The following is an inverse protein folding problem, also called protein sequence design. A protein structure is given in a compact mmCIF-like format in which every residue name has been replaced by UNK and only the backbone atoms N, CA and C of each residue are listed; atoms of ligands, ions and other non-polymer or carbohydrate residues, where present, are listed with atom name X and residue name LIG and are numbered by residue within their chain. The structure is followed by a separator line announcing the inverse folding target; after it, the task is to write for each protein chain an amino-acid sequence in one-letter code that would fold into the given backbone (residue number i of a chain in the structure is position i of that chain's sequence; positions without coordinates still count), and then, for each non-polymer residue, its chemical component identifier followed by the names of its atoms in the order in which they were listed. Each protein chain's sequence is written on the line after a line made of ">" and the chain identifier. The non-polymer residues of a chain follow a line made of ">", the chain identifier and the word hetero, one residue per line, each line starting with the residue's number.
data_IF_286362630296
#
_entry.id   IF_286362630296
#
_cell.length_a   1.000
_cell.length_b   1.000
_cell.length_c   1.000
_cell.angle_alpha   90.00
_cell.angle_beta   90.00
_cell.angle_gamma   90.00
#
_symmetry.space_group_name_H-M   'P 1'
#
loop_
_entity.id
_entity.type
_entity.pdbx_description
1 polymer ?
#
# COMPACT_ATOMS: atom_id res chain seq x y z
N UNK A 1 -15.51 -0.49 -5.50
CA UNK A 1 -14.92 -1.14 -4.68
C UNK A 1 -14.36 -0.03 -3.70
N UNK A 2 -14.64 0.11 -2.81
CA UNK A 2 -13.92 1.08 -1.26
C UNK A 2 -13.20 0.06 -0.36
N UNK A 3 -11.83 0.40 -0.43
CA UNK A 3 -10.94 -0.13 0.61
C UNK A 3 -10.63 0.84 1.92
N UNK A 4 -11.33 0.42 2.71
CA UNK A 4 -11.20 1.14 3.77
C UNK A 4 -10.32 0.54 5.37
N UNK A 5 -9.57 1.66 5.66
CA UNK A 5 -8.64 1.40 6.63
C UNK A 5 -8.77 1.92 8.32
N UNK A 6 -8.82 0.96 9.25
CA UNK A 6 -9.29 1.43 10.65
C UNK A 6 -8.18 2.16 11.16
N UNK A 7 -8.52 3.47 11.90
CA UNK A 7 -7.54 4.07 12.66
C UNK A 7 -7.68 3.16 13.84
N UNK A 8 -6.90 3.04 14.37
CA UNK A 8 -6.44 2.49 16.04
C UNK A 8 -7.48 2.35 17.17
N UNK A 9 -8.06 3.75 16.76
CA UNK A 9 -8.76 4.51 17.97
C UNK A 9 -10.47 3.39 17.64
N UNK A 10 -10.63 2.71 16.80
CA UNK A 10 -11.83 1.99 16.27
C UNK A 10 -13.20 2.63 15.92
N UNK A 11 -12.94 3.96 16.09
CA UNK A 11 -13.60 5.20 15.56
C UNK A 11 -13.91 6.00 14.02
N UNK A 12 -12.86 5.58 13.47
CA UNK A 12 -12.33 6.23 12.00
C UNK A 12 -11.97 4.97 11.18
N UNK A 13 -12.48 5.88 9.95
CA UNK A 13 -12.09 5.05 9.05
C UNK A 13 -11.11 5.76 7.95
N UNK A 14 -10.22 5.30 7.21
CA UNK A 14 -9.95 6.24 5.98
C UNK A 14 -10.43 4.73 4.67
N UNK A 15 -10.73 5.95 4.00
CA UNK A 15 -11.46 5.24 2.69
C UNK A 15 -10.79 5.93 1.54
N UNK A 16 -11.26 4.88 0.27
CA UNK A 16 -10.92 5.76 -1.04
C UNK A 16 -12.34 6.51 -1.18
N UNK A 17 -12.49 7.82 -1.78
CA UNK A 17 -13.85 8.40 -2.18
C UNK A 17 -13.70 8.35 -3.65
N UNK A 18 -14.97 7.60 -3.90
CA UNK A 18 -15.48 7.23 -5.23
C UNK A 18 -15.65 8.12 -6.16
N UNK A 19 -14.73 8.37 -7.39
CA UNK A 19 -15.08 9.06 -8.45
C UNK A 19 -13.86 10.59 -8.31
N UNK A 20 -13.27 10.47 -7.31
CA UNK A 20 -12.24 11.58 -7.28
C UNK A 20 -10.82 11.40 -6.79
N UNK A 21 -10.35 10.03 -6.36
CA UNK A 21 -9.08 9.46 -6.61
C UNK A 21 -8.30 10.28 -5.86
N UNK A 22 -8.85 10.57 -4.57
CA UNK A 22 -8.66 10.97 -3.32
C UNK A 22 -9.14 10.08 -2.12
N UNK A 23 -8.05 10.32 -1.05
CA UNK A 23 -8.53 9.75 0.25
C UNK A 23 -9.15 10.32 1.31
N UNK A 24 -10.55 10.17 2.43
CA UNK A 24 -10.43 10.95 3.46
C UNK A 24 -10.63 9.86 4.45
N UNK A 25 -11.00 10.53 5.76
CA UNK A 25 -11.16 10.26 7.05
C UNK A 25 -12.89 10.49 7.22
N UNK A 26 -13.06 9.22 7.80
CA UNK A 26 -14.29 9.34 8.10
C UNK A 26 -15.24 8.70 9.63
N UNK A 27 -15.97 9.43 10.22
CA UNK A 27 -16.86 8.83 11.42
C UNK A 27 -16.84 7.32 10.90
N UNK A 28 -16.83 5.86 11.39
CA UNK A 28 -16.95 4.84 11.28
C UNK A 28 -18.55 4.48 11.42
N UNK A 29 -19.11 5.06 12.31
CA UNK A 29 -20.57 4.81 12.66
C UNK A 29 -21.18 5.53 11.66
N UNK A 30 -20.91 6.83 11.37
CA UNK A 30 -21.48 7.59 11.20
C UNK A 30 -21.62 8.10 9.56
N UNK A 31 -20.56 7.69 8.43
CA UNK A 31 -19.94 7.50 7.38
C UNK A 31 -19.70 9.70 6.92
N UNK A 32 -20.19 10.26 8.43
CA UNK A 32 -19.69 11.53 7.94
C UNK A 32 -17.68 11.54 7.66
N UNK A 33 -17.78 12.32 6.22
CA UNK A 33 -16.48 12.74 6.48
C UNK A 33 -15.93 14.11 7.10
N UNK A 34 -14.60 13.78 8.00
CA UNK A 34 -14.02 14.26 8.80
C UNK A 34 -12.94 15.55 8.56
N UNK A 35 -12.19 14.30 7.27
CA UNK A 35 -10.96 14.77 6.57
C UNK A 35 -11.29 14.86 5.04
N UNK A 36 -11.04 15.64 4.24
CA UNK A 36 -10.52 15.06 2.94
C UNK A 36 -9.97 16.29 1.95
N UNK A 37 -9.30 16.18 1.19
CA UNK A 37 -8.30 14.74 1.29
C UNK A 37 -7.46 14.62 2.53
N UNK A 38 -7.18 13.57 2.46
CA UNK A 38 -6.42 12.63 3.62
C UNK A 38 -4.73 13.36 3.33
N UNK A 39 -4.23 13.14 1.68
CA UNK A 39 -2.96 13.51 1.05
C UNK A 39 -3.16 15.12 0.74
N UNK A 40 -2.68 15.38 -0.47
CA UNK A 40 -2.81 16.60 -0.71
C UNK A 40 -2.76 16.74 -2.44
N UNK A 41 -3.23 17.76 -2.73
CA UNK A 41 -3.30 17.81 -4.19
C UNK A 41 -2.35 17.77 -5.44
N UNK A 42 -1.19 17.07 -5.16
CA UNK A 42 0.16 16.76 -6.12
C UNK A 42 -0.03 15.30 -6.30
N UNK A 43 -0.95 14.71 -5.59
CA UNK A 43 -0.52 13.26 -5.73
C UNK A 43 -2.45 12.53 -5.92
N UNK A 44 -3.12 11.62 -7.07
CA UNK A 44 -3.76 10.84 -7.06
C UNK A 44 -3.59 9.79 -6.01
N UNK A 45 -4.85 9.49 -4.75
CA UNK A 45 -4.89 8.33 -4.40
C UNK A 45 -6.04 7.42 -4.27
N UNK A 46 -5.17 6.44 -3.45
CA UNK A 46 -6.64 5.30 -3.52
C UNK A 46 -5.71 4.21 -2.98
N UNK A 47 -6.91 3.13 -1.96
CA UNK A 47 -5.94 1.81 -2.02
C UNK A 47 -5.10 2.27 -0.53
N UNK A 48 -6.16 3.04 0.44
CA UNK A 48 -5.56 3.78 1.69
C UNK A 48 -5.22 2.64 2.65
N UNK A 49 -4.02 2.64 3.57
CA UNK A 49 -3.72 1.73 4.74
C UNK A 49 -3.49 2.88 6.14
N UNK A 50 -4.11 2.75 7.03
CA UNK A 50 -3.36 3.48 8.45
C UNK A 50 -2.42 2.77 9.06
N UNK A 51 -1.33 3.29 9.51
CA UNK A 51 -0.61 2.66 10.24
C UNK A 51 -0.94 2.99 11.66
N UNK A 52 -0.92 1.17 12.72
CA UNK A 52 -1.77 1.05 13.43
C UNK A 52 -0.49 1.82 15.18
N UNK A 53 0.81 1.87 14.71
CA UNK A 53 1.16 2.09 15.69
C UNK A 53 1.53 3.79 15.63
N UNK A 54 1.22 4.33 14.54
CA UNK A 54 1.48 5.66 14.40
C UNK A 54 0.47 6.04 12.99
N UNK A 55 -0.92 6.64 13.63
CA UNK A 55 -1.93 7.23 12.73
C UNK A 55 -1.69 7.74 11.59
N UNK A 56 -1.02 8.95 12.20
CA UNK A 56 -0.29 9.97 11.41
C UNK A 56 0.23 9.90 9.85
N UNK A 57 0.79 8.51 9.80
CA UNK A 57 1.10 7.43 8.54
C UNK A 57 0.56 6.95 7.48
N UNK A 58 -0.35 7.39 6.53
CA UNK A 58 -1.13 6.82 6.29
C UNK A 58 -0.45 6.37 4.51
N UNK A 59 -0.69 5.37 4.17
CA UNK A 59 0.03 4.83 2.89
C UNK A 59 -1.34 5.21 1.57
N UNK A 60 -0.38 4.76 0.70
CA UNK A 60 -1.45 4.50 -0.61
C UNK A 60 -1.11 4.49 -1.74
N UNK A 61 -2.22 4.01 -2.58
CA UNK A 61 -1.44 3.85 -4.19
C UNK A 61 -1.71 4.89 -4.89
N UNK A 62 -0.54 5.30 -5.26
CA UNK A 62 -0.84 6.96 -5.77
C UNK A 62 0.22 7.04 -6.77
N UNK A 63 -0.40 8.10 -7.62
CA UNK A 63 0.25 8.93 -8.86
C UNK A 63 0.39 9.89 -9.04
N UNK A 64 1.11 10.65 -9.32
CA UNK A 64 1.85 12.00 -8.79
C UNK A 64 0.78 12.51 -10.54
N UNK A 65 0.36 13.75 -10.30
CA UNK A 65 -0.88 14.04 -11.36
C UNK A 65 -0.04 14.95 -12.02
N UNK A 66 1.00 15.68 -11.46
CA UNK A 66 1.99 17.06 -12.53
C UNK A 66 0.63 17.69 -13.81
N UNK A 67 1.11 17.22 -14.71
CA UNK A 67 0.67 17.70 -16.40
C UNK A 67 -0.24 16.72 -16.55
N UNK A 68 -0.59 15.23 -16.12
CA UNK A 68 -1.41 14.38 -16.20
C UNK A 68 -3.12 14.76 -16.15
N UNK A 69 -3.32 14.40 -17.13
CA UNK A 69 -5.04 14.39 -17.45
C UNK A 69 -5.92 12.89 -16.88
N UNK A 70 -4.98 12.01 -16.71
CA UNK A 70 -5.67 10.52 -16.78
C UNK A 70 -5.16 9.50 -15.52
N UNK A 71 -5.73 9.28 -14.90
CA UNK A 71 -5.25 7.69 -13.91
C UNK A 71 -4.72 6.73 -14.06
N UNK A 72 -4.11 6.03 -13.71
CA UNK A 72 -3.27 4.93 -14.34
C UNK A 72 -2.70 4.03 -13.26
N UNK A 73 -3.23 3.05 -12.48
CA UNK A 73 -3.02 2.43 -10.90
C UNK A 73 -1.61 1.79 -11.72
N UNK A 74 -0.98 1.77 -13.02
CA UNK A 74 0.46 0.85 -12.90
C UNK A 74 1.47 2.15 -13.23
N UNK A 75 0.45 3.34 -13.01
CA UNK A 75 2.12 3.97 -12.82
C UNK A 75 2.31 4.94 -11.21
N UNK A 76 1.51 3.76 -10.22
CA UNK A 76 1.39 4.45 -9.22
C UNK A 76 2.92 3.62 -8.34
N UNK A 77 3.41 4.30 -7.29
CA UNK A 77 3.86 3.78 -6.29
C UNK A 77 3.51 3.69 -5.14
N UNK A 78 4.02 3.63 -4.26
CA UNK A 78 3.05 3.58 -2.97
C UNK A 78 3.90 4.96 -1.93
N UNK A 79 2.53 5.43 -1.72
CA UNK A 79 3.25 7.14 -1.23
C UNK A 79 2.51 7.29 0.34
N UNK A 80 3.02 8.07 1.33
CA UNK A 80 2.48 8.28 2.51
C UNK A 80 2.26 9.68 2.64
N UNK A 81 1.61 10.10 2.84
CA UNK A 81 1.37 10.81 4.01
C UNK A 81 1.46 11.33 5.32
N UNK A 82 2.13 11.82 6.10
CA UNK A 82 2.71 12.19 7.16
C UNK A 82 1.50 13.41 7.62
N UNK A 83 0.32 13.07 8.22
CA UNK A 83 -0.38 14.11 8.88
C UNK A 83 -0.22 14.72 10.09
N UNK A 84 0.71 14.88 11.08
CA UNK A 84 1.40 15.15 12.15
C UNK A 84 2.16 16.55 11.75
N UNK A 85 2.17 16.96 10.72
CA UNK A 85 2.81 18.45 9.70
C UNK A 85 1.60 18.97 9.12
N UNK A 86 1.53 20.66 8.95
CA UNK A 86 0.72 21.17 9.07
C UNK A 86 1.39 22.28 7.66
N UNK A 87 1.43 21.87 6.62
CA UNK A 87 0.03 21.07 5.70
C UNK A 87 0.76 19.93 5.67
N UNK A 88 0.17 18.66 5.33
CA UNK A 88 1.02 17.36 5.18
C UNK A 88 1.87 17.06 4.52
N UNK A 89 3.04 16.36 4.49
CA UNK A 89 3.59 16.06 3.63
C UNK A 89 3.48 15.07 2.98
N UNK A 90 3.59 14.84 2.00
CA UNK A 90 3.49 13.37 0.74
C UNK A 90 4.63 13.37 0.09
N UNK A 91 4.74 12.34 0.14
CA UNK A 91 6.12 11.73 -0.48
C UNK A 91 6.19 10.25 -0.77
N UNK A 92 6.76 9.55 -1.67
CA UNK A 92 7.00 8.30 -2.03
C UNK A 92 7.51 7.14 -0.58
N UNK A 93 7.11 5.93 -0.33
CA UNK A 93 7.51 4.98 1.06
C UNK A 93 8.85 4.91 0.41
N UNK A 94 9.12 4.54 -0.40
CA UNK A 94 10.95 4.55 -1.24
C UNK A 94 11.17 5.62 -1.44
N UNK A 95 12.66 5.88 -0.46
CA UNK A 95 12.91 7.18 -0.85
C UNK A 95 13.51 7.49 -2.08
N UNK A 96 13.84 6.50 -3.01
CA UNK A 96 15.03 6.50 -4.32
C UNK A 96 14.03 6.76 -5.17
N UNK A 97 12.24 6.66 -5.03
CA UNK A 97 11.55 7.00 -5.96
C UNK A 97 11.70 8.58 -6.08
N UNK A 98 10.99 8.88 -7.32
CA UNK A 98 10.81 10.01 -7.98
C UNK A 98 9.62 10.65 -6.74
N UNK A 99 10.01 11.87 -6.15
CA UNK A 99 8.77 12.71 -5.71
C UNK A 99 8.27 13.79 -6.78
N UNK A 100 7.87 13.33 -8.23
CA UNK A 100 7.71 13.88 -8.91
C UNK A 100 6.76 13.45 -10.30
N UNK A 101 7.21 14.02 -11.07
CA UNK A 101 6.01 13.78 -12.49
C UNK A 101 6.86 11.90 -13.28
N UNK A 102 8.08 11.91 -12.56
CA UNK A 102 9.01 10.56 -13.19
C UNK A 102 8.29 9.47 -12.95
N UNK A 103 7.69 8.75 -13.91
CA UNK A 103 7.70 7.47 -13.76
C UNK A 103 9.01 6.25 -13.45
N UNK A 104 9.35 5.88 -13.19
CA UNK A 104 10.50 4.30 -12.77
C UNK A 104 9.62 3.10 -12.33
N UNK A 105 9.84 2.14 -13.66
CA UNK A 105 8.89 0.60 -13.25
C UNK A 105 9.58 -0.20 -11.64
N UNK A 106 10.91 -0.08 -11.54
CA UNK A 106 11.28 -0.45 -10.36
C UNK A 106 11.14 0.10 -9.02
N UNK A 107 10.17 1.18 -8.82
CA UNK A 107 9.01 1.50 -7.92
C UNK A 107 8.02 1.13 -8.03
N UNK A 108 7.21 0.35 -8.84
CA UNK A 108 5.86 0.21 -9.45
C UNK A 108 5.15 -0.17 -7.89
N UNK A 109 4.04 0.24 -7.38
CA UNK A 109 3.37 -0.57 -6.32
C UNK A 109 2.33 -0.54 -6.30
N UNK A 110 1.06 -1.47 -5.95
CA UNK A 110 -0.13 -1.24 -5.62
C UNK A 110 -0.82 -1.82 -4.46
N UNK A 111 -1.56 -1.38 -3.98
CA UNK A 111 -2.43 -1.81 -2.91
C UNK A 111 -1.83 -2.86 -1.71
N UNK A 112 -1.39 -2.09 -0.83
CA UNK A 112 -0.42 -2.00 0.52
C UNK A 112 -1.13 -2.29 1.62
N UNK A 113 -0.37 -2.60 2.45
CA UNK A 113 -0.50 -2.48 3.71
C UNK A 113 0.16 -2.60 5.04
N UNK A 114 0.03 -1.79 5.71
CA UNK A 114 0.47 -1.72 7.03
C UNK A 114 0.97 -3.54 8.24
N UNK A 115 2.10 -3.30 8.53
CA UNK A 115 2.29 -4.27 9.33
C UNK A 115 1.90 -4.41 11.13
N UNK A 116 1.12 -5.02 11.55
CA UNK A 116 0.62 -4.99 12.46
C UNK A 116 1.81 -3.64 13.83
N UNK A 117 2.68 -3.68 13.88
CA UNK A 117 3.76 -3.05 14.60
C UNK A 117 4.29 -1.98 14.05
N UNK A 118 3.53 -1.79 12.62
CA UNK A 118 3.69 -0.44 11.57
C UNK A 118 5.35 -0.69 10.84
N UNK A 119 5.94 -1.25 11.00
CA UNK A 119 7.56 -1.36 10.70
C UNK A 119 7.62 -1.44 9.62
N UNK A 120 6.86 -2.58 8.93
CA UNK A 120 6.67 -2.81 7.37
C UNK A 120 5.56 -2.30 6.51
N UNK A 121 5.60 -2.43 5.53
CA UNK A 121 5.01 -2.20 4.31
C UNK A 121 4.71 -2.91 3.05
N UNK A 122 3.85 -3.88 3.38
CA UNK A 122 3.57 -5.48 2.24
C UNK A 122 2.69 -4.67 1.03
N UNK A 123 3.01 -5.26 -0.13
CA UNK A 123 2.24 -4.50 -1.39
C UNK A 123 2.78 -5.41 -2.69
N UNK A 124 1.70 -5.16 -3.65
CA UNK A 124 1.28 -5.97 -4.63
C UNK A 124 2.51 -4.73 -6.09
N UNK A 125 3.25 -5.97 -6.84
CA UNK A 125 4.04 -4.66 -7.79
C UNK A 125 4.10 -6.06 -8.98
N UNK A 126 4.43 -5.19 -9.95
CA UNK A 126 4.73 -5.56 -11.25
C UNK A 126 6.42 -5.07 -11.59
N UNK A 127 7.11 -4.94 -10.47
CA UNK A 127 8.38 -3.73 -10.23
C UNK A 127 9.27 -4.37 -11.23
N UNK A 128 9.57 -6.04 -11.77
CA UNK A 128 10.48 -6.75 -11.75
C UNK A 128 9.63 -8.15 -12.93
N UNK A 129 8.37 -8.06 -12.79
CA UNK A 129 7.77 -8.81 -13.42
C UNK A 129 7.73 -8.91 -15.15
N UNK A 130 8.04 -9.76 -15.68
CA UNK A 130 7.88 -9.58 -17.56
C UNK A 130 6.48 -9.08 -17.89
N UNK A 131 5.55 -9.01 -17.45
CA UNK A 131 4.00 -8.51 -17.84
C UNK A 131 3.88 -7.14 -16.68
N UNK A 132 4.21 -6.20 -17.67
CA UNK A 132 3.91 -4.82 -16.86
C UNK A 132 2.36 -4.24 -16.93
N UNK A 133 1.15 -5.59 -17.66
CA UNK A 133 0.32 -4.96 -18.18
C UNK A 133 -0.94 -5.28 -17.51
N UNK A 134 -0.34 -5.81 -15.87
CA UNK A 134 -1.43 -5.82 -14.85
C UNK A 134 -2.13 -7.20 -14.37
N UNK A 135 -1.17 -7.80 -14.99
CA UNK A 135 -1.86 -9.65 -15.13
C UNK A 135 -0.73 -10.26 -14.05
N UNK A 136 0.44 -9.80 -13.69
CA UNK A 136 1.02 -10.58 -13.16
C UNK A 136 1.79 -9.53 -11.73
N UNK A 137 1.56 -10.03 -11.11
CA UNK A 137 1.83 -9.21 -9.69
C UNK A 137 2.76 -10.24 -8.75
N UNK A 138 3.72 -10.00 -7.77
CA UNK A 138 4.08 -10.52 -6.86
C UNK A 138 4.54 -9.59 -5.75
N UNK A 139 4.00 -10.15 -4.61
CA UNK A 139 3.92 -9.55 -3.45
C UNK A 139 5.72 -9.04 -2.61
N UNK A 140 5.59 -7.51 -2.60
CA UNK A 140 6.92 -7.08 -1.93
C UNK A 140 6.71 -6.52 -0.55
N UNK A 141 8.04 -6.68 0.04
CA UNK A 141 8.14 -6.08 1.49
C UNK A 141 9.16 -4.81 1.48
N UNK A 142 8.90 -4.01 2.31
CA UNK A 142 9.67 -2.62 2.34
C UNK A 142 9.61 -2.26 3.64
N UNK A 143 10.55 -1.58 4.82
CA UNK A 143 10.66 -0.87 5.89
C UNK A 143 10.12 0.21 5.83
N UNK A 144 8.74 0.80 6.83
CA UNK A 144 8.46 1.60 7.27
C UNK A 144 8.73 2.84 6.57
N UNK A 145 10.34 3.20 6.60
CA UNK A 145 11.29 4.75 6.69
C UNK A 145 11.60 4.69 5.31
N UNK A 146 11.17 3.33 4.78
CA UNK A 146 11.70 3.80 3.12
C UNK A 146 12.86 3.51 2.92
N UNK A 147 13.69 3.31 3.33
CA UNK A 147 15.06 3.79 3.78
C UNK A 147 16.01 2.66 2.67
N UNK A 148 15.58 0.87 3.05
CA UNK A 148 16.27 -0.04 2.32
C UNK A 148 15.58 -0.50 1.16
N UNK A 149 15.57 -1.11 -0.09
CA UNK A 149 15.24 -1.47 -1.03
C UNK A 149 14.25 -2.55 -0.18
N UNK A 150 12.84 -2.47 -1.61
CA UNK A 150 11.68 -3.75 -1.36
C UNK A 150 12.33 -4.82 -1.46
N UNK A 151 12.56 -6.10 -0.87
CA UNK A 151 12.50 -7.64 -0.77
C UNK A 151 10.95 -8.01 -1.75
N UNK A 152 11.67 -9.15 -2.55
CA UNK A 152 10.53 -9.72 -3.42
C UNK A 152 10.15 -10.96 -2.15
N UNK A 153 8.72 -11.41 -2.08
CA UNK A 153 8.46 -12.29 -1.38
C UNK A 153 7.69 -13.50 -2.46
N UNK A 154 7.02 -13.14 -3.57
CA UNK A 154 6.43 -14.00 -4.18
C UNK A 154 7.17 -14.14 -5.79
N UNK A 155 7.06 -14.97 -6.21
CA UNK A 155 6.88 -15.22 -7.79
C UNK A 155 5.91 -14.43 -8.70
N UNK A 156 6.11 -13.55 -9.65
CA UNK A 156 5.23 -12.90 -10.73
C UNK A 156 4.65 -13.99 -11.15
N UNK A 157 5.26 -15.17 -11.52
CA UNK A 157 4.34 -16.16 -12.25
C UNK A 157 2.74 -16.74 -11.47
N UNK A 158 2.50 -16.21 -10.25
CA UNK A 158 1.89 -16.35 -9.10
C UNK A 158 1.07 -15.71 -8.63
N UNK A 159 0.72 -14.40 -10.14
CA UNK A 159 0.23 -12.92 -9.63
C UNK A 159 -0.85 -12.87 -8.12
N UNK A 160 0.24 -12.53 -7.63
CA UNK A 160 -0.38 -12.68 -5.64
C UNK A 160 -0.85 -11.06 -5.50
N UNK A 161 -1.52 -10.81 -5.04
CA UNK A 161 -3.02 -9.61 -4.83
C UNK A 161 -3.01 -9.50 -3.36
N UNK A 162 -3.30 -8.27 -3.15
CA UNK A 162 -3.80 -8.11 -2.07
C UNK A 162 -3.55 -8.45 -0.53
N UNK A 163 -1.81 -8.22 -0.20
CA UNK A 163 -1.69 -8.54 0.75
C UNK A 163 -2.32 -8.36 1.99
N UNK A 164 -2.37 -9.24 3.14
CA UNK A 164 -2.50 -8.32 4.15
C UNK A 164 -1.70 -9.13 5.91
N UNK A 165 -1.54 -8.56 6.82
CA UNK A 165 -0.47 -9.68 7.94
C UNK A 165 -1.59 -10.28 8.86
N UNK A 166 -1.21 -11.09 9.18
CA UNK A 166 -1.95 -11.70 10.63
C UNK A 166 -1.40 -10.89 11.64
N UNK A 167 -2.37 -10.81 12.83
CA UNK A 167 -1.59 -10.43 14.46
C UNK A 167 -0.29 -11.35 14.35
N UNK A 168 0.39 -10.81 15.40
CA UNK A 168 1.44 -11.57 15.94
C UNK A 168 0.72 -12.50 16.63
N UNK A 169 1.97 -14.06 15.95
CA UNK A 169 1.29 -15.38 16.88
C UNK A 169 2.33 -15.39 17.97
N UNK A 170 1.97 -16.24 18.69
CA UNK A 170 3.06 -16.95 19.65
C UNK A 170 4.21 -17.91 19.68
N UNK A 171 3.89 -18.38 18.53
CA UNK A 171 4.86 -18.79 17.47
C UNK A 171 6.42 -18.15 17.26
N UNK A 172 6.07 -16.85 17.17
CA UNK A 172 7.39 -15.81 16.83
C UNK A 172 7.05 -15.81 14.88
N UNK A 173 6.37 -16.56 14.64
CA UNK A 173 5.98 -16.40 12.99
C UNK A 173 5.52 -15.19 12.65
N UNK A 174 5.83 -14.27 11.44
CA UNK A 174 5.08 -13.33 10.65
C UNK A 174 4.60 -13.65 9.81
N UNK A 175 3.51 -13.57 9.15
CA UNK A 175 2.76 -14.07 8.15
C UNK A 175 1.52 -13.31 7.46
N UNK A 176 1.63 -13.31 5.92
CA UNK A 176 0.92 -12.60 5.20
C UNK A 176 -0.24 -13.48 4.91
N UNK A 177 -1.20 -13.16 4.87
CA UNK A 177 -2.84 -13.84 3.77
C UNK A 177 -2.56 -12.83 2.37
N UNK A 178 -2.74 -13.80 1.08
CA UNK A 178 -2.77 -12.54 -0.24
C UNK A 178 -3.87 -13.96 -0.84
N UNK A 179 -4.49 -13.24 -2.13
CA UNK A 179 -5.20 -13.98 -2.84
C UNK A 179 -4.04 -14.61 -3.95
N UNK A 180 -3.98 -15.31 -5.22
CA UNK A 180 -2.79 -15.88 -5.48
C UNK A 180 -4.27 -16.72 -6.56
N UNK A 181 -3.40 -16.59 -7.95
CA UNK A 181 -4.11 -16.79 -9.34
C UNK A 181 -2.98 -17.16 -9.97
N UNK A 182 -2.66 -18.98 -9.95
CA UNK A 182 -2.05 -19.54 -10.53
C UNK A 182 -1.80 -19.83 -12.02
N UNK A 183 -2.14 -18.87 -12.75
CA UNK A 183 -2.76 -18.78 -14.17
C UNK A 183 -3.76 -17.39 -14.68
N UNK A 184 -3.37 -16.89 -16.22
CA UNK A 184 -4.76 -16.43 -16.39
C UNK A 184 -5.75 -17.09 -16.10
N UNK A 185 -6.26 -18.03 -16.41
CA UNK A 185 -7.39 -19.00 -16.10
C UNK A 185 -7.79 -19.52 -14.95
N UNK A 186 -6.74 -19.93 -14.23
CA UNK A 186 -7.27 -20.03 -13.00
C UNK A 186 -8.13 -19.04 -12.08
N UNK A 187 -8.82 -19.67 -10.83
CA UNK A 187 -9.91 -19.01 -10.07
C UNK A 187 -8.59 -18.54 -8.87
N UNK A 188 -8.43 -17.05 -8.49
CA UNK A 188 -8.02 -16.30 -7.88
C UNK A 188 -8.35 -17.35 -6.52
N UNK A 189 -7.15 -17.84 -5.14
CA UNK A 189 -7.61 -18.47 -3.91
C UNK A 189 -6.65 -17.79 -2.92
N UNK A 190 -7.10 -18.04 -2.00
CA UNK A 190 -6.23 -17.16 -0.59
C UNK A 190 -4.92 -18.57 -0.09
N UNK A 191 -4.03 -17.92 -0.61
CA UNK A 191 -2.50 -18.40 0.02
C UNK A 191 -1.77 -17.97 1.44
N UNK A 192 -1.40 -18.44 2.55
CA UNK A 192 -0.73 -17.67 3.39
C UNK A 192 1.13 -18.11 3.33
N UNK A 193 1.78 -16.86 3.42
CA UNK A 193 3.01 -16.88 3.60
C UNK A 193 3.65 -16.27 4.87
N UNK A 194 4.72 -17.45 4.69
CA UNK A 194 5.75 -17.02 6.53
C UNK A 194 6.61 -16.01 5.90
N UNK A 195 7.04 -14.75 6.37
CA UNK A 195 7.60 -14.07 5.45
C UNK A 195 8.37 -13.63 6.98
N UNK A 196 8.69 -14.56 7.74
CA UNK A 196 9.45 -14.08 9.13
C UNK A 196 11.34 -13.84 8.88
N UNK A 197 11.55 -14.36 8.02
CA UNK A 197 12.96 -14.14 7.54
C UNK A 197 12.98 -12.91 6.61
N UNK A 198 11.87 -12.20 6.42
CA UNK A 198 12.03 -10.71 5.57
C UNK A 198 11.78 -9.72 6.60
N UNK A 199 11.53 -9.78 7.94
CA UNK A 199 11.06 -8.77 8.17
C UNK A 199 11.76 -8.95 10.07
N UNK A 200 12.76 -9.18 9.99
CA UNK A 200 13.35 -9.76 11.04
C UNK A 200 14.68 -8.66 11.71
N UNK A 201 14.83 -8.13 11.36
CA UNK A 201 16.52 -7.23 11.33
C UNK A 201 16.19 -5.62 11.08
N UNK A 202 15.86 -4.77 11.94
CA UNK A 202 16.14 -3.50 11.97
C UNK A 202 17.10 -2.67 13.13
N UNK A 203 17.57 -3.72 13.58
CA UNK A 203 18.66 -3.59 14.79
C UNK A 203 20.34 -3.36 14.21
#
# INVERSE_FOLDING_TARGET
>A
MIYPSWYPDCEHLAVDVGGSQVTAEIGATTGAVIVSPLANDAVWAGFVSVNQTNPNLIAFAGQFIGDSNYYNQDLNYVWVTNRSTTPPTVAPLDRQAPNGPAFLQKFQARAGWWSPDGEWFAFESNRICNDISGQTYAIFIQDANGARPAKQITDCAWNVQHPKWFPPGKDGRTLLIAAVQAGPDEPFRLATFDVTRFVGDLH
#
